data_IF_066597579332
#
_entry.id   IF_066597579332
#
_cell.length_a   1.000
_cell.length_b   1.000
_cell.length_c   1.000
_cell.angle_alpha   90.00
_cell.angle_beta   90.00
_cell.angle_gamma   90.00
#
_symmetry.space_group_name_H-M   'P 1'
#
loop_
_entity.id
_entity.type
_entity.pdbx_description
1 polymer ?
#
# COMPACT_ATOMS: atom_id res chain seq x y z
N UNK A 1 -12.75 -15.61 34.71
CA UNK A 1 -12.86 -15.94 33.54
C UNK A 1 -12.60 -14.51 32.60
N UNK A 2 -11.66 -13.64 32.42
CA UNK A 2 -11.96 -12.28 31.45
C UNK A 2 -10.23 -12.32 30.89
N UNK A 3 -10.20 -12.71 30.10
CA UNK A 3 -8.94 -12.22 29.43
C UNK A 3 -8.85 -12.49 27.80
N UNK A 4 -10.21 -12.29 27.56
CA UNK A 4 -10.47 -12.74 26.05
C UNK A 4 -10.51 -11.40 25.03
N UNK A 5 -10.91 -10.16 25.74
CA UNK A 5 -11.02 -8.89 25.53
C UNK A 5 -10.22 -7.62 24.86
N UNK A 6 -8.76 -8.38 25.47
CA UNK A 6 -7.66 -7.54 25.58
C UNK A 6 -6.86 -7.45 23.78
N UNK A 7 -6.84 -8.66 23.52
CA UNK A 7 -6.24 -9.28 22.03
C UNK A 7 -6.46 -8.21 21.26
N UNK A 8 -8.17 -7.99 21.08
CA UNK A 8 -8.78 -6.85 19.76
C UNK A 8 -8.19 -5.47 19.97
N UNK A 9 -8.40 -4.80 21.31
CA UNK A 9 -8.16 -3.55 21.23
C UNK A 9 -6.65 -3.12 21.23
N UNK A 10 -5.56 -4.01 21.13
CA UNK A 10 -4.45 -3.82 20.92
C UNK A 10 -4.03 -3.36 19.13
N UNK A 11 -4.73 -3.95 18.92
CA UNK A 11 -5.03 -3.82 16.32
C UNK A 11 -5.86 -2.46 16.55
N UNK A 12 -6.40 -2.45 17.50
CA UNK A 12 -7.20 -0.28 17.41
C UNK A 12 -6.59 0.62 17.62
N UNK A 13 -5.59 0.15 18.93
CA UNK A 13 -4.54 0.94 18.99
C UNK A 13 -3.56 1.25 18.30
N UNK A 14 -2.86 0.40 17.97
CA UNK A 14 -1.52 0.47 17.02
C UNK A 14 -2.01 1.27 15.92
N UNK A 15 -2.95 1.59 15.25
CA UNK A 15 -3.60 2.55 14.40
C UNK A 15 -3.46 3.48 14.87
N UNK A 16 -3.84 3.99 16.08
CA UNK A 16 -3.80 5.52 16.41
C UNK A 16 -2.58 6.12 16.83
N UNK A 17 -1.59 5.77 17.70
CA UNK A 17 -0.75 6.51 18.53
C UNK A 17 0.65 7.03 18.11
N UNK A 18 0.86 7.45 16.43
CA UNK A 18 1.44 7.82 15.79
C UNK A 18 1.22 9.14 14.71
N UNK A 19 -0.10 9.43 14.83
CA UNK A 19 -1.09 10.05 13.99
C UNK A 19 -0.82 11.80 14.04
N UNK A 20 0.06 12.07 15.32
CA UNK A 20 0.56 13.26 15.75
C UNK A 20 1.66 14.17 15.83
N UNK A 21 2.76 13.32 15.26
CA UNK A 21 3.87 13.73 15.02
C UNK A 21 3.56 13.77 13.24
N UNK A 22 2.92 12.99 12.65
CA UNK A 22 3.11 13.27 10.73
C UNK A 22 1.91 14.09 10.40
N UNK A 23 1.44 14.37 11.34
CA UNK A 23 -0.16 15.64 10.18
C UNK A 23 0.57 16.54 10.21
N UNK A 24 1.83 17.10 10.43
CA UNK A 24 1.82 18.65 10.49
C UNK A 24 2.82 18.91 9.27
N UNK A 25 3.51 17.51 8.73
CA UNK A 25 4.44 17.54 7.60
C UNK A 25 3.33 17.20 6.33
N UNK A 26 1.91 17.27 6.20
CA UNK A 26 1.19 16.55 5.26
C UNK A 26 1.45 17.56 4.34
N UNK A 27 1.72 17.51 2.97
CA UNK A 27 2.07 18.62 1.54
C UNK A 27 3.37 18.61 1.52
N UNK A 28 4.47 18.83 2.10
CA UNK A 28 5.93 19.07 1.79
C UNK A 28 6.91 17.76 1.68
N UNK A 29 8.25 17.99 1.32
CA UNK A 29 9.55 17.38 0.95
C UNK A 29 9.31 16.54 0.15
N UNK A 30 9.83 15.11 0.21
CA UNK A 30 9.28 13.96 -0.63
C UNK A 30 8.22 13.63 -0.74
N UNK A 31 7.32 13.23 0.24
CA UNK A 31 5.81 12.98 0.45
C UNK A 31 4.81 13.69 -0.38
N UNK A 32 5.33 14.73 -0.90
CA UNK A 32 4.47 16.26 -1.61
C UNK A 32 3.82 15.61 -2.51
N UNK A 33 4.17 14.71 -3.58
CA UNK A 33 3.85 14.08 -4.54
C UNK A 33 3.56 12.52 -4.40
N UNK A 34 2.43 12.10 -3.61
CA UNK A 34 2.99 10.14 -3.44
C UNK A 34 1.89 9.30 -4.76
N UNK A 35 1.22 10.41 -5.40
CA UNK A 35 0.30 9.40 -6.36
C UNK A 35 1.61 8.98 -7.36
N UNK A 36 2.52 10.24 -8.31
CA UNK A 36 3.27 9.99 -8.99
C UNK A 36 4.93 9.10 -8.44
N UNK A 37 4.81 9.14 -7.04
CA UNK A 37 5.68 8.15 -6.65
C UNK A 37 5.67 6.90 -6.09
N UNK A 38 3.99 6.85 -5.41
CA UNK A 38 3.58 5.27 -5.12
C UNK A 38 3.43 4.34 -6.71
N UNK A 39 3.46 4.98 -7.89
CA UNK A 39 3.54 4.57 -8.85
C UNK A 39 4.52 4.12 -10.02
N UNK A 40 5.54 5.49 -9.43
CA UNK A 40 6.79 5.08 -9.44
C UNK A 40 7.82 3.91 -9.31
N UNK A 41 7.56 3.83 -7.91
CA UNK A 41 7.72 2.22 -7.55
C UNK A 41 6.25 1.64 -6.64
N UNK A 42 5.77 1.31 -7.84
CA UNK A 42 4.69 0.54 -7.81
C UNK A 42 5.25 -1.27 -7.98
N UNK A 43 4.86 -2.14 -6.21
CA UNK A 43 5.44 -3.23 -5.87
C UNK A 43 4.68 -4.41 -6.25
N UNK A 44 4.97 -5.40 -6.64
CA UNK A 44 4.28 -7.01 -6.65
C UNK A 44 5.07 -8.14 -6.06
N UNK A 45 4.38 -8.92 -5.87
CA UNK A 45 4.66 -10.56 -5.72
C UNK A 45 4.65 -11.31 -6.70
N UNK A 46 5.98 -11.66 -6.83
CA UNK A 46 6.12 -12.52 -8.28
C UNK A 46 7.28 -13.77 -7.54
N UNK A 47 6.81 -15.12 -8.19
CA UNK A 47 7.50 -16.08 -7.49
C UNK A 47 8.26 -16.09 -6.23
N UNK A 48 7.58 -15.50 -4.55
CA UNK A 48 7.49 -15.49 -3.57
C UNK A 48 8.76 -14.10 -3.39
N UNK A 49 9.28 -13.51 -3.96
CA UNK A 49 9.80 -12.20 -4.24
C UNK A 49 9.04 -10.67 -4.60
N UNK A 50 9.27 -9.97 -3.60
CA UNK A 50 9.41 -8.40 -3.89
C UNK A 50 10.25 -7.96 -5.22
N UNK A 51 9.06 -7.54 -6.06
CA UNK A 51 9.65 -7.21 -7.42
C UNK A 51 9.18 -5.57 -7.71
N UNK A 52 9.81 -5.18 -8.55
CA UNK A 52 8.86 -3.58 -9.30
C UNK A 52 7.77 -4.31 -10.51
N UNK A 53 6.54 -3.51 -10.37
CA UNK A 53 5.48 -3.94 -10.85
C UNK A 53 5.71 -3.06 -12.74
N UNK A 54 6.61 -3.00 -13.14
CA UNK A 54 6.96 -2.98 -14.33
C UNK A 54 5.57 -2.98 -15.27
N UNK A 55 4.74 -3.52 -15.47
CA UNK A 55 3.60 -4.16 -15.62
C UNK A 55 2.28 -2.55 -15.35
N UNK A 56 2.75 -1.77 -14.06
CA UNK A 56 1.88 -0.59 -13.54
C UNK A 56 2.18 0.52 -14.57
N UNK A 57 3.24 0.39 -14.97
CA UNK A 57 3.88 1.60 -15.65
C UNK A 57 2.95 1.94 -16.75
N UNK A 58 2.75 0.77 -17.63
CA UNK A 58 2.22 0.51 -18.92
C UNK A 58 0.56 0.90 -18.71
N UNK A 59 0.49 0.63 -17.46
CA UNK A 59 -1.25 1.21 -17.64
C UNK A 59 -1.84 2.46 -17.78
N UNK A 60 -2.59 2.72 -18.49
CA UNK A 60 -3.16 4.15 -18.65
C UNK A 60 -3.22 4.81 -17.19
N UNK A 61 -3.19 6.20 -17.43
CA UNK A 61 -3.46 6.97 -15.95
C UNK A 61 -5.13 6.49 -15.97
N UNK A 62 -5.52 6.06 -15.16
CA UNK A 62 -6.37 5.83 -14.89
C UNK A 62 -7.23 7.20 -14.33
N UNK A 63 -8.12 7.76 -15.71
CA UNK A 63 -8.81 9.39 -16.30
C UNK A 63 -9.20 9.65 -14.87
N UNK A 64 -8.62 10.70 -13.90
CA UNK A 64 -9.42 11.29 -13.07
C UNK A 64 -10.92 11.76 -13.26
N UNK A 65 -12.09 10.45 -12.76
CA UNK A 65 -13.25 10.78 -12.96
C UNK A 65 -13.73 12.39 -13.60
N UNK A 66 -14.39 12.26 -14.70
CA UNK A 66 -14.85 13.48 -15.32
C UNK A 66 -14.51 15.06 -14.89
N UNK A 67 -14.79 15.32 -13.69
CA UNK A 67 -14.69 16.48 -12.94
C UNK A 67 -13.52 16.82 -12.34
N UNK A 68 -11.94 16.16 -13.07
CA UNK A 68 -11.03 16.78 -12.30
C UNK A 68 -10.83 17.90 -13.38
N UNK A 69 -10.85 18.99 -13.34
CA UNK A 69 -10.50 19.93 -14.44
C UNK A 69 -8.77 19.62 -15.73
N UNK A 70 -9.07 19.47 -16.84
CA UNK A 70 -8.26 18.95 -17.80
C UNK A 70 -7.03 20.04 -17.81
N UNK A 71 -6.09 19.65 -16.55
CA UNK A 71 -4.80 20.02 -16.43
C UNK A 71 -3.98 19.46 -17.06
N UNK A 72 -4.50 18.74 -18.67
CA UNK A 72 -3.53 18.93 -19.57
C UNK A 72 -3.37 20.09 -20.49
N UNK A 73 -3.57 21.76 -19.59
CA UNK A 73 -3.53 22.67 -19.74
C UNK A 73 -2.27 23.02 -20.37
N UNK A 74 -1.88 23.33 -22.10
CA UNK A 74 -0.50 24.32 -22.22
C UNK A 74 0.32 24.32 -20.97
N UNK A 75 1.39 23.83 -20.75
CA UNK A 75 2.22 24.53 -20.22
C UNK A 75 2.53 25.79 -20.41
N UNK A 76 2.31 27.12 -19.89
CA UNK A 76 2.48 28.39 -20.85
C UNK A 76 3.73 28.24 -21.34
N UNK A 77 3.87 28.36 -22.41
CA UNK A 77 5.37 28.83 -23.11
C UNK A 77 6.02 30.26 -22.73
N UNK A 78 5.70 30.57 -21.61
CA UNK A 78 6.09 32.22 -21.33
C UNK A 78 6.30 32.04 -20.23
N UNK A 79 7.58 31.53 -19.33
CA UNK A 79 8.29 32.61 -18.49
C UNK A 79 8.79 33.85 -18.99
N UNK A 80 8.30 35.00 -19.32
CA UNK A 80 8.55 36.17 -19.77
C UNK A 80 9.64 35.93 -18.78
N UNK A 81 10.84 36.19 -19.00
CA UNK A 81 12.48 36.77 -17.97
C UNK A 81 12.61 38.41 -18.85
N UNK A 82 11.47 38.97 -18.43
CA UNK A 82 11.85 40.49 -18.44
C UNK A 82 13.09 40.78 -18.31
N UNK A 83 14.08 40.46 -19.21
CA UNK A 83 15.74 40.90 -18.73
C UNK A 83 16.48 40.06 -19.42
N UNK A 84 17.11 40.71 -20.82
CA UNK A 84 17.37 40.25 -21.62
C UNK A 84 18.88 39.28 -21.62
N UNK A 85 18.90 37.98 -22.57
CA UNK A 85 19.80 37.01 -22.63
C UNK A 85 19.44 35.46 -22.32
N UNK A 86 19.31 34.88 -23.89
CA UNK A 86 19.65 33.40 -24.22
C UNK A 86 19.04 32.19 -23.04
N UNK A 87 17.41 32.54 -23.40
CA UNK A 87 16.77 31.84 -22.76
C UNK A 87 15.95 30.38 -23.71
N UNK A 88 15.76 31.34 -24.99
CA UNK A 88 14.90 30.88 -26.08
C UNK A 88 15.21 28.87 -26.23
N UNK A 89 16.49 28.54 -26.39
CA UNK A 89 16.66 27.51 -27.13
C UNK A 89 16.56 26.28 -26.12
N UNK A 90 16.83 26.81 -25.14
CA UNK A 90 16.55 25.38 -23.96
C UNK A 90 14.89 24.57 -23.76
N UNK A 91 14.19 25.54 -24.23
CA UNK A 91 12.86 25.28 -23.90
C UNK A 91 12.57 24.14 -25.20
N UNK A 92 12.58 24.55 -26.14
CA UNK A 92 12.61 23.67 -27.78
C UNK A 92 13.26 21.95 -27.79
N UNK A 93 14.33 22.29 -26.83
CA UNK A 93 15.44 21.16 -26.85
C UNK A 93 14.59 19.85 -25.69
N UNK A 94 13.91 20.69 -24.75
CA UNK A 94 13.32 19.64 -23.71
C UNK A 94 12.03 19.07 -24.19
N UNK A 95 11.41 19.92 -25.18
CA UNK A 95 9.76 19.62 -25.74
C UNK A 95 10.10 18.60 -26.77
N UNK A 96 10.85 18.11 -27.59
CA UNK A 96 11.09 17.40 -28.04
C UNK A 96 11.67 15.85 -27.79
N UNK A 97 12.34 15.89 -26.59
CA UNK A 97 12.82 14.32 -26.42
C UNK A 97 11.64 13.79 -25.46
N UNK A 98 10.29 13.69 -25.01
CA UNK A 98 9.38 13.69 -24.65
C UNK A 98 8.47 12.38 -24.78
N UNK A 99 8.45 12.83 -26.30
CA UNK A 99 7.72 11.69 -26.86
C UNK A 99 8.62 9.92 -26.77
N UNK A 100 9.52 10.07 -26.47
CA UNK A 100 10.68 8.73 -26.66
C UNK A 100 10.50 8.50 -25.26
N UNK A 101 10.39 9.13 -24.14
CA UNK A 101 11.14 9.15 -22.63
C UNK A 101 9.94 7.54 -22.33
N UNK A 102 10.81 6.67 -21.55
CA UNK A 102 10.00 5.57 -21.03
C UNK A 102 9.09 6.21 -19.94
N UNK A 103 7.88 5.77 -19.69
CA UNK A 103 6.64 5.63 -18.54
C UNK A 103 7.76 6.66 -17.09
N UNK A 104 8.27 5.79 -16.82
CA UNK A 104 8.96 5.94 -15.30
C UNK A 104 10.05 6.57 -15.32
N UNK A 105 10.87 7.31 -16.20
CA UNK A 105 11.16 8.13 -16.46
C UNK A 105 10.01 9.69 -16.35
N UNK A 106 9.20 9.64 -17.15
CA UNK A 106 7.96 10.70 -16.65
C UNK A 106 7.19 10.66 -15.56
N UNK A 107 7.20 9.78 -15.05
CA UNK A 107 6.40 9.58 -13.75
C UNK A 107 7.50 10.47 -12.74
N UNK A 108 9.14 10.08 -12.93
CA UNK A 108 9.84 11.10 -12.27
C UNK A 108 10.25 12.60 -12.68
N UNK A 109 9.88 12.59 -14.05
CA UNK A 109 9.56 14.24 -14.10
C UNK A 109 8.72 15.00 -13.59
N UNK A 110 7.06 14.42 -14.13
CA UNK A 110 6.18 14.62 -12.88
C UNK A 110 6.31 15.03 -11.61
N UNK A 111 6.54 14.08 -11.04
CA UNK A 111 6.90 13.88 -9.33
C UNK A 111 7.95 15.04 -9.22
N UNK A 112 9.23 15.40 -9.60
CA UNK A 112 10.05 16.10 -9.32
C UNK A 112 9.30 17.69 -9.90
N UNK A 113 8.81 17.72 -10.81
CA UNK A 113 7.90 18.88 -11.32
C UNK A 113 7.29 19.69 -9.84
N UNK A 114 6.63 18.74 -9.59
CA UNK A 114 5.45 18.65 -8.29
C UNK A 114 6.07 19.46 -6.79
N UNK A 115 7.12 18.83 -6.82
CA UNK A 115 7.95 18.94 -5.71
C UNK A 115 9.46 20.03 -5.54
N UNK A 116 9.70 20.28 -6.81
CA UNK A 116 10.71 21.53 -7.20
C UNK A 116 10.19 22.43 -8.31
N UNK A 117 8.96 22.91 -8.19
CA UNK A 117 8.85 24.01 -8.99
C UNK A 117 9.61 24.99 -9.58
N UNK A 118 10.65 25.27 -8.41
CA UNK A 118 11.58 26.34 -9.08
C UNK A 118 13.18 25.17 -9.08
N UNK A 119 12.74 24.48 -10.05
CA UNK A 119 14.08 23.60 -10.30
C UNK A 119 15.60 24.10 -10.86
N UNK A 120 16.78 23.87 -10.19
CA UNK A 120 17.95 24.80 -10.60
C UNK A 120 18.70 23.54 -11.00
N UNK A 121 19.17 23.44 -12.30
CA UNK A 121 19.64 22.42 -12.60
C UNK A 121 19.13 21.26 -13.12
N UNK A 122 19.20 20.56 -14.33
CA UNK A 122 18.99 19.56 -14.94
C UNK A 122 19.68 18.94 -16.03
N UNK A 123 20.15 17.78 -15.29
CA UNK A 123 20.94 17.05 -16.38
C UNK A 123 20.00 15.77 -16.86
N UNK A 124 20.11 15.47 -18.56
CA UNK A 124 19.09 14.13 -18.49
C UNK A 124 20.50 13.76 -19.55
N UNK A 125 21.13 12.16 -19.39
CA UNK A 125 21.95 11.27 -20.17
C UNK A 125 21.06 10.41 -20.88
N UNK A 126 21.14 10.47 -22.12
CA UNK A 126 20.27 9.32 -22.65
C UNK A 126 21.33 8.40 -23.66
N UNK A 127 20.94 7.00 -23.58
CA UNK A 127 21.63 6.31 -24.15
C UNK A 127 20.57 5.05 -25.18
N UNK A 128 20.81 4.07 -25.99
CA UNK A 128 20.27 3.92 -26.61
C UNK A 128 19.24 2.84 -25.70
N UNK A 129 19.47 2.34 -24.27
CA UNK A 129 18.52 1.25 -23.12
C UNK A 129 18.60 2.46 -22.15
N UNK A 130 19.67 3.27 -21.45
CA UNK A 130 19.96 4.12 -20.65
C UNK A 130 19.70 5.36 -20.22
N UNK A 131 18.47 5.75 -19.51
CA UNK A 131 17.85 6.85 -19.16
C UNK A 131 17.75 7.31 -18.04
N UNK A 132 18.70 8.21 -17.45
CA UNK A 132 19.58 8.73 -16.82
C UNK A 132 18.91 10.26 -16.22
N UNK A 133 18.26 10.88 -15.19
CA UNK A 133 17.65 11.95 -14.93
C UNK A 133 18.39 12.39 -13.52
N UNK A 134 18.84 13.72 -13.14
CA UNK A 134 19.27 14.57 -12.32
C UNK A 134 18.90 15.84 -12.09
N UNK A 135 18.34 15.95 -10.92
CA UNK A 135 17.82 17.12 -10.84
C UNK A 135 17.40 17.53 -9.08
N UNK A 136 18.21 19.19 -8.69
CA UNK A 136 18.29 19.72 -7.59
C UNK A 136 17.53 20.89 -7.15
N UNK A 137 17.17 20.89 -6.54
CA UNK A 137 16.06 21.66 -5.87
C UNK A 137 15.91 21.58 -4.53
N UNK A 138 14.94 21.84 -3.59
CA UNK A 138 14.66 21.50 -2.05
C UNK A 138 14.58 20.16 -1.80
N UNK A 139 14.20 19.58 -3.18
CA UNK A 139 14.81 17.99 -2.95
C UNK A 139 15.36 17.21 -3.99
N UNK A 140 16.19 17.36 -3.71
CA UNK A 140 17.51 16.16 -4.97
C UNK A 140 17.25 15.09 -5.32
N UNK A 141 17.17 14.69 -6.53
CA UNK A 141 16.27 13.38 -7.38
C UNK A 141 17.61 12.92 -8.51
N UNK A 142 17.58 11.89 -8.27
CA UNK A 142 18.78 11.13 -9.52
C UNK A 142 17.90 9.35 -9.63
N UNK A 143 17.60 9.41 -10.66
CA UNK A 143 16.50 8.48 -11.45
C UNK A 143 17.58 8.01 -12.70
N UNK A 144 17.34 6.62 -12.41
CA UNK A 144 18.30 5.60 -14.12
C UNK A 144 16.98 4.55 -13.95
N UNK A 145 17.10 4.02 -15.52
CA UNK A 145 16.66 2.90 -15.81
C UNK A 145 17.14 2.17 -17.27
N UNK A 146 17.54 1.04 -17.32
CA UNK A 146 18.02 0.80 -18.21
C UNK A 146 17.25 -0.58 -18.43
N UNK A 147 16.86 -0.41 -19.57
CA UNK A 147 15.76 -1.66 -20.21
C UNK A 147 16.30 -2.63 -21.02
N UNK A 148 17.78 -2.78 -20.94
CA UNK A 148 18.60 -3.62 -21.11
C UNK A 148 18.76 -4.63 -20.41
N UNK A 149 19.22 -3.85 -19.26
CA UNK A 149 19.34 -4.77 -18.20
C UNK A 149 18.42 -5.18 -17.10
N UNK A 150 17.28 -4.22 -17.22
CA UNK A 150 16.13 -3.94 -16.34
C UNK A 150 16.34 -3.61 -15.17
N UNK A 151 17.59 -2.74 -15.23
CA UNK A 151 17.77 -1.84 -14.07
C UNK A 151 17.78 -0.84 -13.56
N UNK A 152 17.06 -0.76 -12.10
CA UNK A 152 15.67 0.51 -11.78
C UNK A 152 17.00 1.19 -10.66
N UNK A 153 17.27 2.47 -10.70
CA UNK A 153 17.88 2.96 -9.31
C UNK A 153 16.95 4.53 -9.52
N UNK A 154 16.12 4.70 -8.11
CA UNK A 154 15.80 6.03 -7.79
C UNK A 154 16.35 6.57 -6.49
N UNK A 155 17.03 7.83 -6.24
CA UNK A 155 17.44 8.65 -4.81
C UNK A 155 16.56 9.69 -4.80
N UNK A 156 16.06 10.00 -3.68
CA UNK A 156 15.38 10.89 -3.28
C UNK A 156 15.91 11.55 -2.28
N UNK A 157 16.69 12.86 -1.74
CA UNK A 157 17.21 13.42 -0.64
C UNK A 157 16.46 14.79 -0.46
N UNK A 158 16.08 15.62 1.21
CA UNK A 158 16.01 16.57 1.41
C UNK A 158 16.86 17.66 1.68
N UNK A 159 16.60 18.43 0.98
CA UNK A 159 18.20 19.22 1.25
C UNK A 159 17.68 19.87 3.14
N UNK A 160 16.74 20.63 3.22
CA UNK A 160 16.19 20.29 4.40
C UNK A 160 15.62 19.80 5.02
N UNK A 161 15.03 20.30 6.60
CA UNK A 161 14.63 19.11 7.68
C UNK A 161 12.89 18.77 7.08
N UNK A 162 12.76 17.32 7.24
CA UNK A 162 13.34 16.23 8.10
C UNK A 162 14.50 15.57 7.47
N UNK A 163 15.11 16.59 6.45
CA UNK A 163 16.23 15.32 5.52
C UNK A 163 16.40 14.31 5.51
N UNK A 164 15.04 13.52 4.75
CA UNK A 164 14.72 12.68 4.32
C UNK A 164 15.89 11.84 3.30
N UNK A 165 16.13 10.74 3.21
CA UNK A 165 16.56 9.66 1.87
C UNK A 165 15.85 8.94 1.49
N UNK A 166 15.53 8.76 0.80
CA UNK A 166 14.42 7.49 -0.38
C UNK A 166 15.58 6.87 -1.28
N UNK A 167 15.79 5.89 -0.86
CA UNK A 167 17.01 5.05 -2.28
C UNK A 167 16.69 3.86 -2.53
N UNK A 168 15.95 3.50 -3.72
CA UNK A 168 15.19 2.40 -4.10
C UNK A 168 16.27 1.90 -5.65
N UNK A 169 16.69 0.49 -5.67
CA UNK A 169 17.55 0.21 -6.41
C UNK A 169 16.84 -1.50 -6.96
N UNK A 170 16.81 -1.33 -7.74
CA UNK A 170 16.52 -3.06 -8.21
C UNK A 170 17.33 -3.18 -9.64
N UNK A 171 18.67 -4.08 -9.20
CA UNK A 171 19.77 -4.80 -10.67
C UNK A 171 19.47 -6.59 -10.48
N UNK A 172 19.80 -6.77 -11.70
CA UNK A 172 19.45 -8.34 -11.51
C UNK A 172 20.74 -8.94 -10.51
N UNK A 173 21.88 -8.26 -10.62
CA UNK A 173 23.32 -8.62 -9.97
C UNK A 173 22.99 -8.72 -8.41
N UNK A 174 22.48 -7.77 -7.76
CA UNK A 174 22.30 -6.99 -6.62
C UNK A 174 21.23 -7.53 -6.15
N UNK A 175 19.85 -7.43 -6.47
CA UNK A 175 18.49 -7.73 -6.28
C UNK A 175 17.68 -6.26 -5.95
N UNK A 176 16.89 -6.48 -4.81
CA UNK A 176 16.13 -5.54 -4.66
C UNK A 176 16.58 -4.55 -3.23
N UNK A 177 17.25 -3.26 -3.12
CA UNK A 177 17.62 -2.64 -2.07
C UNK A 177 16.49 -1.60 -2.08
N UNK A 178 15.72 -1.58 -0.75
CA UNK A 178 15.00 -0.06 -0.27
C UNK A 178 15.78 0.56 1.04
N UNK A 179 15.72 1.88 0.90
CA UNK A 179 16.03 2.44 2.28
C UNK A 179 15.54 3.68 2.20
N UNK A 180 14.93 3.70 3.60
CA UNK A 180 14.20 5.28 3.78
C UNK A 180 15.56 5.75 5.10
N UNK A 181 15.69 6.85 4.91
CA UNK A 181 16.59 7.33 6.16
C UNK A 181 16.37 8.95 6.45
N UNK A 182 16.40 9.13 8.10
CA UNK A 182 15.59 10.22 8.28
C UNK A 182 16.76 10.29 9.43
N UNK A 183 18.17 10.79 9.30
CA UNK A 183 19.19 11.31 9.68
C UNK A 183 19.37 12.20 11.23
N UNK A 184 18.52 12.88 10.97
CA UNK A 184 18.12 13.94 12.06
C UNK A 184 17.15 13.14 12.94
N UNK A 185 16.82 12.11 12.96
CA UNK A 185 15.63 11.44 14.28
C UNK A 185 16.34 10.37 13.89
N UNK A 186 17.52 9.50 13.66
CA UNK A 186 18.35 8.73 13.60
C UNK A 186 17.35 7.31 13.04
N UNK A 187 16.36 7.47 12.37
CA UNK A 187 15.29 6.57 11.50
C UNK A 187 16.28 6.34 10.29
N UNK A 188 16.06 4.61 10.14
CA UNK A 188 16.26 4.08 9.21
C UNK A 188 15.75 2.31 9.15
N UNK A 189 14.76 2.32 8.11
CA UNK A 189 14.63 1.67 7.50
C UNK A 189 15.37 0.78 6.32
N UNK A 190 15.79 -0.36 6.17
CA UNK A 190 16.51 -0.60 5.13
C UNK A 190 15.78 -2.50 4.79
N UNK A 191 15.79 -2.67 2.99
CA UNK A 191 15.33 -3.43 2.98
C UNK A 191 15.92 -4.08 2.15
N UNK A 192 16.64 -5.37 1.88
CA UNK A 192 17.31 -6.04 1.01
C UNK A 192 17.03 -7.56 1.06
N UNK A 193 16.54 -7.44 -0.61
CA UNK A 193 16.29 -9.04 -1.33
C UNK A 193 17.35 -9.45 -2.11
N UNK A 194 18.10 -10.65 -1.92
CA UNK A 194 18.96 -11.21 -2.96
C UNK A 194 18.53 -11.64 -4.27
N UNK A 195 19.11 -11.95 -5.53
CA UNK A 195 18.71 -11.99 -6.82
C UNK A 195 17.84 -13.58 -6.78
N UNK A 196 18.24 -13.93 -5.14
CA UNK A 196 17.73 -15.28 -5.13
C UNK A 196 16.84 -15.23 -3.81
N UNK A 197 16.11 -14.18 -3.99
CA UNK A 197 15.31 -14.01 -3.30
C UNK A 197 15.42 -14.25 -1.44
N UNK A 198 16.42 -14.44 -0.80
CA UNK A 198 16.87 -14.34 0.09
C UNK A 198 16.65 -13.37 1.12
N UNK A 199 16.09 -12.33 1.92
CA UNK A 199 15.40 -11.14 2.41
C UNK A 199 15.75 -10.76 3.98
N UNK A 200 16.00 -9.45 4.02
CA UNK A 200 16.50 -9.08 5.15
C UNK A 200 15.47 -7.49 5.47
N UNK A 201 15.24 -7.44 6.18
CA UNK A 201 14.67 -6.26 6.82
C UNK A 201 14.88 -5.97 8.14
N UNK A 202 15.68 -4.47 8.58
CA UNK A 202 16.01 -4.08 9.16
C UNK A 202 15.26 -2.60 9.00
N UNK A 203 15.02 -2.30 10.89
CA UNK A 203 14.42 -0.85 11.15
C UNK A 203 15.07 -0.46 12.32
N UNK A 204 15.74 0.92 12.01
CA UNK A 204 16.50 1.48 13.59
C UNK A 204 15.31 2.72 13.54
N UNK A 205 14.82 2.85 15.29
CA UNK A 205 14.55 3.91 15.20
C UNK A 205 14.97 4.87 16.95
N UNK A 206 15.84 5.32 16.79
CA UNK A 206 16.67 6.12 17.63
C UNK A 206 17.55 4.81 18.22
N UNK A 207 17.72 3.96 19.63
CA UNK A 207 18.27 2.99 19.88
C UNK A 207 17.77 1.25 19.80
N UNK A 208 16.37 1.73 19.11
CA UNK A 208 15.66 0.43 18.90
C UNK A 208 15.89 -0.34 17.49
N UNK A 209 16.82 -1.34 17.96
CA UNK A 209 17.16 -2.17 16.62
C UNK A 209 15.77 -3.47 16.29
N UNK A 210 15.14 -3.61 15.06
CA UNK A 210 14.65 -4.82 14.84
C UNK A 210 15.06 -5.33 13.86
N UNK A 211 15.52 -6.64 13.52
CA UNK A 211 16.13 -7.09 11.97
C UNK A 211 15.54 -8.44 12.04
N UNK A 212 14.85 -9.14 11.29
CA UNK A 212 13.96 -9.75 10.33
C UNK A 212 14.70 -10.34 8.86
N UNK A 213 14.73 -11.59 9.15
CA UNK A 213 15.10 -12.28 7.57
C UNK A 213 14.63 -13.48 7.13
N UNK A 214 14.48 -14.07 5.94
CA UNK A 214 13.72 -15.06 5.79
C UNK A 214 14.31 -15.61 3.95
N UNK A 215 14.11 -17.18 3.72
CA UNK A 215 14.38 -17.22 2.45
C UNK A 215 13.88 -16.86 1.20
N UNK A 216 12.37 -16.05 1.25
CA UNK A 216 12.12 -15.32 0.60
C UNK A 216 11.22 -14.35 1.29
N UNK A 217 10.37 -13.49 0.44
CA UNK A 217 9.86 -12.18 0.87
C UNK A 217 8.55 -12.76 1.08
N UNK A 218 7.90 -13.36 0.36
CA UNK A 218 6.65 -14.70 1.20
C UNK A 218 6.91 -15.32 2.34
N UNK A 219 7.84 -15.79 2.65
CA UNK A 219 8.35 -16.57 3.80
C UNK A 219 8.30 -15.23 5.23
N UNK A 220 8.81 -14.34 4.65
CA UNK A 220 8.68 -13.10 6.02
C UNK A 220 7.78 -12.73 6.04
N UNK A 221 6.37 -12.71 5.02
CA UNK A 221 5.64 -11.73 5.36
C UNK A 221 4.95 -12.88 6.29
N UNK A 222 4.87 -14.34 6.13
CA UNK A 222 4.55 -15.07 6.66
C UNK A 222 4.64 -16.11 8.26
N UNK A 223 5.73 -15.67 8.14
CA UNK A 223 6.23 -15.22 9.79
C UNK A 223 6.32 -13.90 10.21
N UNK A 224 6.27 -13.17 10.01
CA UNK A 224 6.30 -11.58 10.86
C UNK A 224 5.38 -11.06 10.14
N UNK A 225 3.63 -10.74 9.47
CA UNK A 225 3.05 -10.62 8.97
C UNK A 225 2.99 -8.55 9.87
N UNK A 226 2.67 -8.72 11.18
CA UNK A 226 2.69 -7.56 11.77
C UNK A 226 3.93 -6.47 11.95
N UNK A 227 5.23 -7.04 11.51
CA UNK A 227 6.24 -6.58 11.42
C UNK A 227 6.34 -5.75 10.34
N UNK A 228 6.26 -6.40 9.17
CA UNK A 228 6.22 -6.00 7.78
C UNK A 228 5.45 -5.05 7.61
N UNK A 229 4.04 -5.32 8.03
CA UNK A 229 3.26 -4.18 7.80
C UNK A 229 3.61 -2.64 8.28
N UNK A 230 4.36 -2.87 9.85
CA UNK A 230 4.06 -1.53 10.84
C UNK A 230 5.56 -0.96 10.02
N UNK A 231 6.50 -1.78 10.24
CA UNK A 231 8.14 -1.08 9.86
C UNK A 231 8.48 -1.29 8.28
N UNK A 232 7.41 -2.22 7.37
CA UNK A 232 8.15 -1.87 5.84
C UNK A 232 7.20 -0.82 5.57
N UNK A 233 5.61 -1.54 5.15
CA UNK A 233 4.89 -1.27 4.13
C UNK A 233 4.33 0.29 4.72
N UNK A 234 3.89 0.43 6.10
CA UNK A 234 3.59 1.85 6.34
C UNK A 234 4.68 2.76 6.40
N UNK A 235 5.91 2.71 6.22
CA UNK A 235 6.31 4.13 5.67
C UNK A 235 6.48 4.31 4.77
N UNK A 236 6.69 3.25 3.75
CA UNK A 236 6.34 3.25 2.17
C UNK A 236 5.22 3.92 1.55
N UNK A 237 3.76 3.55 2.58
CA UNK A 237 2.61 3.99 1.73
C UNK A 237 2.93 5.71 2.32
N UNK A 238 3.63 5.88 3.22
CA UNK A 238 3.68 7.89 2.79
C UNK A 238 3.96 8.55 1.96
N UNK A 239 4.52 7.80 1.18
CA UNK A 239 5.24 7.72 -0.59
C UNK A 239 4.09 7.56 -1.47
N UNK A 240 2.96 7.26 -1.22
CA UNK A 240 1.74 6.80 -1.98
C UNK A 240 1.90 5.34 -2.28
N UNK A 241 3.10 4.47 -1.94
CA UNK A 241 3.66 3.22 -2.57
C UNK A 241 2.30 2.23 -2.11
N UNK A 242 2.06 1.60 -2.57
CA UNK A 242 0.42 0.73 -2.50
C UNK A 242 1.28 -0.60 -2.37
N UNK A 243 0.78 -1.24 -0.88
CA UNK A 243 1.15 -2.80 -0.72
C UNK A 243 0.93 -3.41 -1.80
N UNK A 244 1.51 -4.60 -2.21
CA UNK A 244 1.17 -5.33 -3.33
C UNK A 244 0.38 -6.77 -2.36
N UNK A 245 -0.45 -7.45 -3.14
CA UNK A 245 -1.32 -8.32 -2.51
C UNK A 245 -0.50 -9.73 -2.44
N UNK A 246 -0.73 -10.64 -1.64
CA UNK A 246 -0.32 -12.06 -0.82
C UNK A 246 -1.39 -12.26 0.07
N UNK A 247 -1.37 -13.53 -0.33
CA UNK A 247 -1.93 -14.39 0.49
C UNK A 247 -1.93 -14.28 2.19
N UNK A 248 -0.68 -13.77 2.72
CA UNK A 248 -0.24 -13.70 4.02
C UNK A 248 -0.79 -11.95 4.83
N UNK A 249 -1.05 -11.26 3.81
CA UNK A 249 -1.93 -10.21 3.68
C UNK A 249 -3.30 -10.54 5.00
N UNK A 250 -2.84 -9.77 5.94
CA UNK A 250 -4.60 -10.24 7.06
C UNK A 250 -6.30 -9.49 6.33
N UNK A 251 -5.85 -8.72 5.32
CA UNK A 251 -7.15 -8.86 4.77
C UNK A 251 -7.61 -9.56 3.36
N UNK A 252 -6.87 -10.02 3.23
CA UNK A 252 -6.55 -11.30 2.14
C UNK A 252 -6.94 -12.52 3.08
N UNK A 253 -6.40 -12.88 4.36
CA UNK A 253 -6.88 -13.41 4.68
C UNK A 253 -8.58 -13.51 5.80
N UNK A 254 -8.54 -12.43 6.52
CA UNK A 254 -9.83 -12.31 6.51
C UNK A 254 -10.90 -12.58 5.46
N UNK A 255 -10.56 -12.12 4.20
CA UNK A 255 -11.92 -11.91 3.10
C UNK A 255 -11.67 -13.64 2.43
N UNK A 256 -10.62 -14.42 2.83
CA UNK A 256 -10.12 -15.55 2.34
C UNK A 256 -11.62 -16.84 3.34
N UNK A 257 -11.36 -16.06 4.75
CA UNK A 257 -12.26 -16.98 5.61
C UNK A 257 -13.94 -16.46 5.76
N UNK A 258 -13.86 -15.44 5.35
CA UNK A 258 -15.43 -14.77 5.93
C UNK A 258 -15.88 -14.43 4.50
N UNK A 259 -15.00 -14.20 3.40
CA UNK A 259 -15.83 -12.89 2.99
C UNK A 259 -16.70 -13.77 1.78
N UNK A 260 -17.45 -15.29 1.44
CA UNK A 260 -17.58 -16.12 0.88
C UNK A 260 -18.57 -16.86 1.29
N UNK A 261 -19.05 -16.51 2.39
CA UNK A 261 -20.52 -17.32 3.27
C UNK A 261 -20.83 -16.64 4.32
N UNK A 262 -21.82 -16.72 4.96
CA UNK A 262 -22.52 -16.53 6.45
C UNK A 262 -21.00 -16.68 7.33
N UNK A 263 -20.79 -15.66 8.16
CA UNK A 263 -19.82 -15.76 8.99
C UNK A 263 -20.51 -16.49 10.55
N UNK A 264 -19.54 -15.98 11.09
CA UNK A 264 -19.67 -17.56 12.27
C UNK A 264 -20.77 -16.82 13.33
N UNK A 265 -21.80 -16.98 13.93
CA UNK A 265 -22.81 -17.03 14.14
C UNK A 265 -23.36 -16.16 15.35
N UNK A 266 -21.75 -15.82 16.54
CA UNK A 266 -21.77 -14.49 17.38
C UNK A 266 -21.19 -13.39 16.29
N UNK A 267 -20.44 -13.23 15.25
CA UNK A 267 -20.25 -12.31 14.57
C UNK A 267 -21.92 -11.91 13.74
N UNK A 268 -22.69 -12.79 13.44
CA UNK A 268 -23.74 -12.57 12.62
C UNK A 268 -24.26 -11.66 13.73
N UNK A 269 -24.78 -12.68 14.90
CA UNK A 269 -25.88 -11.73 15.35
C UNK A 269 -25.19 -10.16 15.68
N UNK A 270 -24.02 -10.24 16.31
CA UNK A 270 -23.65 -8.98 16.83
C UNK A 270 -23.56 -7.92 15.49
N UNK A 271 -23.21 -8.23 14.37
CA UNK A 271 -23.39 -7.56 13.03
C UNK A 271 -25.31 -6.93 13.32
N UNK A 272 -25.59 -7.69 12.99
CA UNK A 272 -27.24 -7.80 13.05
C UNK A 272 -27.44 -6.83 13.96
N UNK A 273 -26.96 -6.56 15.27
CA UNK A 273 -27.85 -5.73 16.38
C UNK A 273 -27.16 -4.24 15.64
N UNK A 274 -26.00 -4.16 15.67
CA UNK A 274 -25.16 -2.97 15.06
C UNK A 274 -25.97 -2.62 13.61
N UNK A 275 -26.42 -3.56 12.71
CA UNK A 275 -26.89 -3.03 11.78
C UNK A 275 -28.56 -2.18 12.38
N UNK A 276 -29.43 -2.72 12.94
CA UNK A 276 -30.40 -2.24 13.62
C UNK A 276 -30.12 -0.92 14.28
N UNK A 277 -29.38 -0.62 14.85
CA UNK A 277 -28.96 0.57 15.49
C UNK A 277 -28.48 1.93 14.14
N UNK A 278 -28.25 1.30 13.36
CA UNK A 278 -28.19 2.33 12.24
C UNK A 278 -28.68 3.46 12.04
N UNK A 279 -30.31 2.80 12.63
CA UNK A 279 -31.56 3.33 12.31
C UNK A 279 -32.41 4.21 13.57
N UNK A 280 -31.38 4.28 14.58
CA UNK A 280 -31.48 4.58 15.64
C UNK A 280 -32.11 6.04 15.91
N UNK A 281 -33.22 6.59 16.82
CA UNK A 281 -33.37 7.83 16.47
C UNK A 281 -31.97 9.16 17.19
N UNK A 282 -31.47 8.37 18.35
CA UNK A 282 -30.15 8.92 18.39
C UNK A 282 -28.93 9.11 18.05
N UNK A 283 -28.40 10.11 17.39
CA UNK A 283 -27.31 10.47 16.78
C UNK A 283 -25.80 9.26 17.19
N UNK A 284 -25.57 9.75 18.37
CA UNK A 284 -24.67 9.02 19.22
C UNK A 284 -24.99 7.65 19.11
N UNK A 285 -25.96 6.56 19.66
CA UNK A 285 -25.95 5.50 19.28
C UNK A 285 -25.37 5.25 17.78
N UNK A 286 -26.34 5.98 16.63
CA UNK A 286 -25.62 5.79 15.09
C UNK A 286 -24.23 5.72 14.89
N UNK A 287 -23.73 6.70 15.46
CA UNK A 287 -22.17 6.64 15.16
C UNK A 287 -21.38 5.91 16.10
N UNK A 288 -21.61 5.05 16.79
CA UNK A 288 -20.80 4.24 18.17
C UNK A 288 -20.93 3.13 17.34
N UNK A 289 -22.15 2.23 16.75
CA UNK A 289 -22.58 1.83 15.51
C UNK A 289 -21.63 1.63 14.71
N UNK A 290 -21.69 2.69 13.75
CA UNK A 290 -20.87 2.69 12.46
C UNK A 290 -19.61 2.19 13.04
N UNK A 291 -18.79 3.16 14.01
CA UNK A 291 -17.30 2.45 14.55
C UNK A 291 -17.43 1.04 14.46
N UNK A 292 -18.31 0.60 15.15
CA UNK A 292 -18.11 -0.89 15.35
C UNK A 292 -17.86 -1.72 14.31
N UNK A 293 -18.90 -1.55 13.46
CA UNK A 293 -19.34 -1.86 12.08
C UNK A 293 -18.00 -1.75 11.36
N UNK A 294 -17.18 -0.89 11.40
CA UNK A 294 -16.24 -0.47 10.37
C UNK A 294 -15.04 -1.80 11.03
N UNK A 295 -15.10 -1.68 12.66
CA UNK A 295 -13.95 -3.21 12.93
C UNK A 295 -14.74 -4.47 12.95
N UNK A 296 -15.87 -4.45 12.90
CA UNK A 296 -15.87 -5.69 12.50
C UNK A 296 -16.22 -6.50 11.19
N UNK A 297 -16.19 -5.15 10.09
CA UNK A 297 -16.78 -5.33 8.39
C UNK A 297 -15.51 -6.54 7.69
N UNK A 298 -14.30 -6.76 8.77
CA UNK A 298 -13.40 -7.40 7.50
C UNK A 298 -13.50 -8.94 8.04
N UNK A 299 -14.46 -9.29 9.55
CA UNK A 299 -15.14 -10.44 9.88
C UNK A 299 -16.56 -10.98 9.15
N UNK A 300 -17.36 -9.89 8.85
CA UNK A 300 -19.02 -9.79 8.34
C UNK A 300 -18.75 -9.31 6.58
N UNK A 301 -17.83 -9.81 5.81
CA UNK A 301 -17.98 -8.39 4.83
C UNK A 301 -18.91 -9.09 4.00
N UNK A 302 -19.64 -10.39 3.66
CA UNK A 302 -20.58 -11.31 2.98
C UNK A 302 -22.03 -10.51 3.72
N UNK A 303 -21.95 -10.74 4.66
CA UNK A 303 -23.02 -10.24 5.28
C UNK A 303 -23.47 -8.43 5.46
N UNK A 304 -22.48 -8.11 5.40
CA UNK A 304 -22.61 -6.78 5.61
C UNK A 304 -22.51 -5.87 3.85
N UNK A 305 -22.03 -6.77 3.30
CA UNK A 305 -22.22 -6.53 1.62
C UNK A 305 -23.93 -6.65 1.00
N UNK A 306 -24.35 -7.74 1.75
CA UNK A 306 -26.09 -8.69 1.23
C UNK A 306 -26.95 -6.83 2.19
N UNK A 307 -26.56 -7.07 3.36
CA UNK A 307 -27.31 -5.76 4.34
C UNK A 307 -27.44 -4.45 3.46
N UNK A 308 -26.10 -4.08 3.13
CA UNK A 308 -26.33 -3.08 2.57
C UNK A 308 -27.18 -2.72 1.17
N UNK A 309 -27.54 -3.87 0.68
CA UNK A 309 -28.54 -3.78 -1.07
C UNK A 309 -29.96 -3.87 -0.34
N UNK A 310 -30.38 -4.61 1.10
CA UNK A 310 -31.34 -4.21 1.47
C UNK A 310 -31.86 -3.34 2.41
N UNK A 311 -31.02 -2.69 2.81
CA UNK A 311 -30.77 -1.18 4.01
C UNK A 311 -31.96 -0.23 2.72
N UNK A 312 -33.00 -0.05 3.38
CA UNK A 312 -34.08 0.91 2.23
C UNK A 312 -33.79 2.62 3.08
N UNK A 313 -33.58 2.49 4.71
CA UNK A 313 -33.21 3.96 5.27
C UNK A 313 -32.19 4.86 4.23
N UNK A 314 -32.22 5.70 3.70
CA UNK A 314 -31.19 6.85 2.83
C UNK A 314 -30.02 6.71 4.25
N UNK A 315 -30.18 7.23 5.51
CA UNK A 315 -28.87 7.74 6.52
C UNK A 315 -28.00 6.55 6.51
N UNK A 316 -29.21 5.36 7.03
CA UNK A 316 -28.44 4.00 7.24
C UNK A 316 -27.93 3.95 6.21
N UNK A 317 -27.97 3.59 5.12
CA UNK A 317 -27.73 3.43 3.68
C UNK A 317 -26.25 4.11 3.78
N UNK A 318 -26.12 4.96 3.86
CA UNK A 318 -25.07 5.86 3.82
C UNK A 318 -24.20 5.71 5.18
N UNK A 319 -24.41 5.44 6.06
CA UNK A 319 -23.73 5.24 6.56
C UNK A 319 -23.17 3.49 6.56
N UNK A 320 -23.64 2.59 5.85
CA UNK A 320 -23.49 1.71 5.89
C UNK A 320 -22.17 1.59 4.49
N UNK A 321 -22.19 2.44 3.49
CA UNK A 321 -21.30 2.67 2.42
C UNK A 321 -20.09 3.68 3.50
N UNK A 322 -19.63 4.05 4.05
CA UNK A 322 -18.98 4.67 5.01
C UNK A 322 -18.44 3.38 5.69
N UNK A 323 -19.14 2.67 6.29
CA UNK A 323 -18.51 1.49 6.90
C UNK A 323 -17.68 0.43 5.44
N UNK A 324 -18.25 0.39 4.39
CA UNK A 324 -17.26 0.08 3.50
C UNK A 324 -16.72 0.77 2.77
N UNK A 325 -16.42 1.72 2.30
CA UNK A 325 -15.74 2.98 2.06
C UNK A 325 -14.27 3.00 2.84
N UNK A 326 -14.22 2.96 4.64
CA UNK A 326 -13.27 2.79 5.31
C UNK A 326 -12.25 1.60 5.08
N UNK A 327 -12.83 0.62 4.44
CA UNK A 327 -11.77 -0.78 3.35
C UNK A 327 -11.73 -0.64 2.25
N UNK A 328 -10.77 0.45 1.64
CA UNK A 328 -11.12 0.59 0.06
C UNK A 328 -9.94 -0.59 -0.25
N UNK A 329 -9.16 -1.15 0.23
CA UNK A 329 -8.37 -2.77 -0.18
C UNK A 329 -8.91 -3.66 -0.48
N UNK A 330 -10.41 -3.92 0.27
CA UNK A 330 -11.28 -4.90 0.63
C UNK A 330 -11.73 -5.77 -0.65
N UNK A 331 -12.11 -4.03 -2.02
CA UNK A 331 -12.39 -4.76 -3.41
C UNK A 331 -11.38 -5.54 -3.97
N UNK A 332 -10.13 -5.05 -3.80
CA UNK A 332 -8.76 -5.03 -4.82
C UNK A 332 -8.61 -6.58 -4.45
N UNK A 333 -8.64 -6.82 -3.04
CA UNK A 333 -8.32 -7.96 -2.10
C UNK A 333 -9.46 -9.17 -2.69
N UNK A 334 -10.33 -8.34 -2.98
CA UNK A 334 -11.85 -9.52 -3.53
C UNK A 334 -11.39 -10.41 -4.74
N UNK A 335 -10.72 -9.57 -5.52
CA UNK A 335 -10.39 -10.00 -6.89
C UNK A 335 -9.23 -10.89 -7.05
N UNK A 336 -7.95 -10.31 -5.99
CA UNK A 336 -7.38 -11.67 -5.90
C UNK A 336 -7.68 -12.44 -5.08
N UNK A 337 -8.14 -12.97 -4.09
CA UNK A 337 -8.65 -13.98 -3.33
C UNK A 337 -9.69 -14.25 -4.20
N UNK A 338 -10.43 -14.23 -5.35
CA UNK A 338 -11.05 -14.95 -6.34
C UNK A 338 -10.37 -15.36 -7.39
N UNK A 339 -9.52 -14.77 -7.95
CA UNK A 339 -8.74 -15.01 -8.96
C UNK A 339 -7.72 -16.58 -8.56
N UNK A 340 -7.10 -16.21 -7.51
CA UNK A 340 -6.09 -16.92 -6.82
C UNK A 340 -6.78 -18.54 -5.47
N UNK A 341 -8.50 -18.19 -5.80
CA UNK A 341 -9.50 -19.61 -5.64
C UNK A 341 -8.84 -19.79 -3.86
N UNK A 342 -8.92 -18.40 -2.71
CA UNK A 342 -7.60 -18.68 -1.72
C UNK A 342 -8.78 -19.05 -0.46
N UNK A 343 -10.50 -18.97 -1.31
CA UNK A 343 -11.16 -18.90 -0.13
C UNK A 343 -11.78 -20.68 -0.32
N UNK A 344 -11.08 -21.47 -1.05
CA UNK A 344 -11.70 -22.83 -1.73
C UNK A 344 -10.46 -23.72 -1.24
N UNK A 345 -9.34 -23.21 -1.59
CA UNK A 345 -8.04 -23.70 -1.25
C UNK A 345 -7.71 -24.17 0.13
N UNK A 346 -8.13 -25.49 0.20
CA UNK A 346 -7.92 -26.89 1.80
C UNK A 346 -6.36 -26.30 2.21
N UNK A 347 -5.48 -26.35 1.46
CA UNK A 347 -4.23 -26.63 2.16
C UNK A 347 -3.51 -24.95 2.63
N UNK A 348 -4.24 -24.00 1.96
CA UNK A 348 -3.99 -22.68 2.38
C UNK A 348 -4.73 -22.19 3.79
N UNK A 349 -6.28 -22.80 3.96
CA UNK A 349 -7.25 -22.90 4.83
C UNK A 349 -6.74 -23.41 6.40
N UNK A 350 -6.43 -24.59 5.87
CA UNK A 350 -5.25 -25.44 6.75
C UNK A 350 -4.48 -24.84 7.36
N UNK A 351 -3.37 -24.25 6.59
CA UNK A 351 -2.13 -23.34 7.49
C UNK A 351 -2.62 -22.56 7.97
N UNK A 352 -3.80 -21.32 7.38
CA UNK A 352 -4.35 -20.08 8.42
C UNK A 352 -4.78 -20.98 9.48
N UNK A 353 -5.51 -21.99 9.50
CA UNK A 353 -5.76 -22.81 11.05
C UNK A 353 -5.12 -23.39 12.18
N UNK A 354 -3.94 -23.60 11.51
CA UNK A 354 -2.49 -24.45 12.18
C UNK A 354 -1.70 -23.07 12.34
N UNK A 355 -1.23 -22.06 11.99
CA UNK A 355 -0.20 -21.15 11.93
C UNK A 355 -0.89 -19.86 12.49
N UNK A 356 -1.76 -19.00 12.56
CA UNK A 356 -2.48 -17.74 12.76
C UNK A 356 -4.01 -17.63 13.91
N UNK A 357 -3.62 -17.53 14.97
CA UNK A 357 -4.54 -18.13 16.17
C UNK A 357 -5.21 -17.05 16.01
N UNK A 358 -5.25 -15.35 15.21
CA UNK A 358 -6.55 -14.96 15.32
C UNK A 358 -7.18 -14.94 14.05
N UNK A 359 -7.02 -15.59 12.94
CA UNK A 359 -8.02 -15.90 12.30
C UNK A 359 -8.23 -17.64 12.07
N UNK A 360 -8.03 -18.25 13.40
CA UNK A 360 -8.16 -19.81 13.28
C UNK A 360 -9.95 -20.23 13.29
N UNK A 361 -10.88 -19.68 14.09
CA UNK A 361 -12.40 -19.63 13.91
C UNK A 361 -12.68 -19.24 12.93
N UNK A 362 -12.19 -18.87 12.31
CA UNK A 362 -12.86 -18.02 10.71
C UNK A 362 -12.66 -19.11 9.85
N UNK A 363 -10.85 -19.18 9.40
CA UNK A 363 -10.65 -20.66 9.24
C UNK A 363 -11.48 -22.08 9.36
N UNK A 364 -11.97 -22.48 10.28
CA UNK A 364 -12.61 -23.70 11.00
C UNK A 364 -13.96 -23.20 10.21
N UNK A 365 -14.62 -22.33 10.69
CA UNK A 365 -15.95 -21.96 9.72
C UNK A 365 -15.85 -22.36 8.58
N UNK A 366 -15.21 -21.70 7.32
CA UNK A 366 -14.84 -21.52 6.37
C UNK A 366 -14.77 -23.11 5.70
N UNK A 367 -13.57 -23.80 6.27
CA UNK A 367 -13.59 -25.21 6.31
C UNK A 367 -14.57 -26.35 6.68
N UNK A 368 -15.68 -26.17 7.67
CA UNK A 368 -16.74 -26.34 8.03
C UNK A 368 -17.97 -26.28 6.77
N UNK A 369 -18.34 -24.75 6.36
CA UNK A 369 -18.93 -25.05 5.03
C UNK A 369 -18.37 -25.62 3.63
N UNK A 370 -17.52 -25.24 3.88
CA UNK A 370 -16.51 -26.20 2.50
C UNK A 370 -17.22 -27.98 2.75
N UNK A 371 -16.83 -28.49 4.01
CA UNK A 371 -16.91 -30.16 4.02
C UNK A 371 -18.34 -30.72 4.69
N UNK A 372 -18.79 -29.12 5.38
CA UNK A 372 -20.07 -29.64 5.78
C UNK A 372 -20.02 -30.33 7.26
N UNK A 373 -18.64 -30.82 7.58
CA UNK A 373 -19.13 -31.14 9.08
C UNK A 373 -17.52 -30.11 9.72
N UNK A 374 -17.13 -30.30 11.00
CA UNK A 374 -16.33 -29.33 11.62
C UNK A 374 -15.73 -30.76 12.42
N UNK A 375 -14.36 -30.45 11.76
CA UNK A 375 -13.51 -31.60 12.22
C UNK A 375 -12.44 -30.84 13.39
N UNK A 376 -12.73 -29.67 14.00
CA UNK A 376 -11.70 -28.92 14.97
C UNK A 376 -10.41 -28.45 14.51
N UNK A 377 -9.48 -27.76 15.37
CA UNK A 377 -8.56 -27.21 15.09
C UNK A 377 -7.38 -28.30 14.66
N UNK A 378 -7.27 -29.32 14.29
CA UNK A 378 -6.05 -30.38 14.02
C UNK A 378 -6.30 -30.01 12.87
N UNK A 379 -5.32 -29.85 11.87
CA UNK A 379 -5.32 -29.80 10.66
C UNK A 379 -5.30 -31.27 9.77
N UNK A 380 -4.87 -31.92 10.63
CA UNK A 380 -4.76 -33.55 9.82
C UNK A 380 -6.40 -34.12 9.71
N UNK A 381 -7.38 -33.96 10.78
CA UNK A 381 -8.48 -34.37 10.57
C UNK A 381 -9.36 -33.52 9.69
N UNK A 382 -8.70 -32.79 9.35
CA UNK A 382 -9.84 -32.55 7.83
C UNK A 382 -9.59 -33.47 6.54
N UNK A 383 -10.60 -33.93 5.65
CA UNK A 383 -10.78 -34.84 4.47
C UNK A 383 -10.30 -34.25 3.37
#
# INVERSE_FOLDING_TARGET
MRRGALAGAIWAVLFLSFAAVAREAEGRGIAAAPDELGRLLALKIENQRLTLDRAAWAAPDEKPGKDAPDDAGDVPAQIQIQGGGVVGVRANILRMDHKNMPEPARLFQRYMQKVNPRTYGNSMNTSNTRYEIRQQGEISGAFAVDTASDEFSLKLAEKNDPKRILQFEEEAATGLTIRLAQPSTRQLLLFVQSPHGAVSLTSVNGDDVTSRAAPSFDELLRKFPGEVQTLFFRPLREFGVREPLSRWLPPVMALACSGFGPPPDDVARQAGLLIAQLSHDDPETREKATQELIGLYPQAVHLLSQARETIVDAEAKMRMDRVIAAHPTIARVRAYVLEKKLHEDKAYLLEILGTVPHFKTAARHRLTQLYGKDHGDDPQAWP
#
